data_IF_012686490135
#
_entry.id   IF_012686490135
#
_cell.length_a   1.000
_cell.length_b   1.000
_cell.length_c   1.000
_cell.angle_alpha   90.00
_cell.angle_beta   90.00
_cell.angle_gamma   90.00
#
_symmetry.space_group_name_H-M   'P 1'
#
loop_
_entity.id
_entity.type
_entity.pdbx_description
1 polymer ?
#
# COMPACT_ATOMS: atom_id res chain seq x y z
N UNK A 1 8.85 -6.29 -0.35
CA UNK A 1 9.27 -4.51 0.19
C UNK A 1 10.17 -4.69 1.18
N UNK A 2 10.31 -5.35 2.38
CA UNK A 2 11.42 -5.11 4.00
C UNK A 2 12.79 -5.73 3.08
N UNK A 3 12.56 -7.11 2.17
CA UNK A 3 13.67 -7.35 1.48
C UNK A 3 14.30 -6.48 0.61
N UNK A 4 13.50 -5.51 -0.01
CA UNK A 4 14.08 -4.74 -1.41
C UNK A 4 14.74 -4.13 -0.50
N UNK A 5 14.24 -3.12 0.33
CA UNK A 5 15.01 -1.83 1.24
C UNK A 5 16.01 -2.70 2.49
N UNK A 6 15.47 -3.79 2.30
CA UNK A 6 17.10 -4.62 3.20
C UNK A 6 18.39 -4.23 2.21
N UNK A 7 18.26 -4.72 0.60
CA UNK A 7 19.21 -4.67 0.11
C UNK A 7 19.22 -3.52 -0.67
N UNK A 8 19.05 -2.40 -1.19
CA UNK A 8 18.91 -1.69 -2.20
C UNK A 8 18.11 -0.12 -0.95
N UNK A 9 18.80 0.80 -0.25
CA UNK A 9 18.63 1.67 0.23
C UNK A 9 18.11 3.45 -0.55
N UNK A 10 18.60 3.06 -1.83
CA UNK A 10 17.92 4.22 -2.77
C UNK A 10 16.50 3.90 -3.01
N UNK A 11 15.76 2.56 -2.64
CA UNK A 11 14.50 2.65 -3.58
C UNK A 11 13.55 2.32 -2.05
N UNK A 12 12.32 3.39 -1.85
CA UNK A 12 11.61 3.46 -1.36
C UNK A 12 10.01 3.04 -1.67
N UNK A 13 9.08 2.86 -1.15
CA UNK A 13 8.04 1.85 -1.48
C UNK A 13 6.86 2.94 -0.66
N UNK A 14 6.12 3.55 -1.56
CA UNK A 14 5.26 4.49 -0.97
C UNK A 14 3.42 3.60 -0.76
N UNK A 15 3.05 3.48 -0.03
CA UNK A 15 1.66 2.66 0.21
C UNK A 15 0.40 3.25 0.09
N UNK A 16 -0.46 3.23 -1.11
CA UNK A 16 -1.80 3.63 -0.97
C UNK A 16 -2.64 2.32 -0.66
N UNK A 17 -3.68 2.71 0.32
CA UNK A 17 -4.34 1.75 0.72
C UNK A 17 -5.40 1.83 0.02
N UNK A 18 -5.57 0.62 -0.65
CA UNK A 18 -6.85 0.23 -1.94
C UNK A 18 -7.75 -0.82 -1.07
N UNK A 19 -8.54 -0.79 -0.51
CA UNK A 19 -9.34 -1.37 0.34
C UNK A 19 -11.01 -2.12 -0.73
N UNK A 20 -10.63 -3.23 -1.33
CA UNK A 20 -11.36 -3.98 -1.98
C UNK A 20 -12.69 -4.23 -1.34
N UNK A 21 -13.19 -3.68 -2.17
CA UNK A 21 -15.25 -4.19 -1.68
C UNK A 21 -15.56 -5.44 -1.07
N UNK A 22 -15.24 -6.60 -2.01
CA UNK A 22 -14.92 -8.13 -1.26
C UNK A 22 -14.63 -8.11 0.25
N UNK A 23 -13.95 -6.92 1.05
CA UNK A 23 -13.21 -7.22 2.03
C UNK A 23 -13.65 -6.18 3.51
N UNK A 24 -15.06 -6.66 3.70
CA UNK A 24 -15.84 -5.87 4.34
C UNK A 24 -15.23 -4.99 5.38
N UNK A 25 -14.53 -5.51 6.34
CA UNK A 25 -13.62 -4.89 6.99
C UNK A 25 -12.25 -3.98 6.67
N UNK A 26 -11.59 -3.93 5.58
CA UNK A 26 -10.88 -3.11 4.67
C UNK A 26 -10.60 -2.32 5.27
N UNK A 27 -12.04 -1.28 4.84
CA UNK A 27 -12.49 -0.09 4.89
C UNK A 27 -11.59 0.92 6.00
N UNK A 28 -12.73 0.30 7.39
CA UNK A 28 -12.45 0.54 8.54
C UNK A 28 -10.82 0.56 8.49
N UNK A 29 -10.57 -0.46 8.59
CA UNK A 29 -8.66 -0.81 8.75
C UNK A 29 -8.30 0.20 8.53
N UNK A 30 -8.10 0.58 6.75
CA UNK A 30 -7.72 1.67 6.13
C UNK A 30 -7.82 2.84 7.19
N UNK A 31 -9.01 3.17 7.19
CA UNK A 31 -9.31 4.53 7.82
C UNK A 31 -8.30 4.52 8.88
N UNK A 32 -8.76 3.35 10.13
CA UNK A 32 -7.89 3.10 10.90
C UNK A 32 -5.95 4.15 11.15
N UNK A 33 -5.77 3.09 9.90
CA UNK A 33 -4.18 3.89 9.83
C UNK A 33 -3.86 5.01 9.12
N UNK A 34 -4.85 5.45 8.32
CA UNK A 34 -5.10 6.64 7.75
C UNK A 34 -5.10 7.87 9.03
N UNK A 35 -6.36 7.61 10.04
CA UNK A 35 -6.04 8.55 11.09
C UNK A 35 -5.50 8.30 12.19
N UNK A 36 -4.19 7.52 12.34
CA UNK A 36 -3.40 7.63 13.34
C UNK A 36 -3.07 8.54 13.72
N UNK A 37 -2.53 8.83 14.59
CA UNK A 37 -2.26 9.78 16.05
C UNK A 37 -0.76 10.22 15.47
N UNK A 38 0.03 10.27 14.99
CA UNK A 38 1.01 10.32 14.78
C UNK A 38 1.62 9.64 13.82
N UNK A 39 3.03 10.40 13.69
CA UNK A 39 3.43 10.07 11.84
C UNK A 39 4.28 8.62 11.73
N UNK A 40 4.41 8.02 12.88
CA UNK A 40 5.27 7.12 12.89
C UNK A 40 4.25 5.58 13.01
N UNK A 41 2.97 6.24 13.82
CA UNK A 41 2.34 4.93 13.73
C UNK A 41 1.35 4.17 12.85
N UNK A 42 1.10 5.22 11.78
CA UNK A 42 0.45 4.24 10.07
C UNK A 42 1.57 3.09 10.02
N UNK A 43 2.86 2.99 10.55
CA UNK A 43 3.61 1.64 9.72
C UNK A 43 3.06 1.14 10.86
N UNK A 44 3.25 0.91 12.23
CA UNK A 44 3.10 0.79 13.49
C UNK A 44 2.07 -0.32 13.00
N UNK A 45 0.72 -0.26 13.18
CA UNK A 45 -0.86 -0.28 12.70
C UNK A 45 -0.60 -1.17 11.18
N UNK A 46 -0.24 -0.84 10.50
CA UNK A 46 -0.22 -1.17 9.01
C UNK A 46 0.89 -2.62 9.57
N UNK A 47 2.02 -2.59 10.03
CA UNK A 47 2.50 -4.40 10.60
C UNK A 47 1.67 -5.29 11.21
N UNK A 48 1.10 -4.26 12.55
CA UNK A 48 -0.15 -5.65 13.11
C UNK A 48 -1.04 -5.88 12.06
N UNK A 49 -1.81 -5.61 11.45
CA UNK A 49 -2.86 -5.71 10.31
C UNK A 49 -2.20 -7.16 9.53
N UNK A 50 -1.01 -7.38 8.80
CA UNK A 50 -0.46 -7.97 8.47
C UNK A 50 -0.09 -9.42 9.20
N UNK A 51 0.49 -8.93 10.65
CA UNK A 51 0.17 -9.73 12.12
C UNK A 51 -0.71 -10.74 12.48
N UNK A 52 -2.07 -10.04 11.78
CA UNK A 52 -3.53 -10.34 12.13
C UNK A 52 -3.65 -10.22 13.65
N UNK A 53 -3.22 -8.48 13.94
CA UNK A 53 -3.53 -8.13 15.49
C UNK A 53 -4.43 -7.51 15.03
N UNK A 54 -5.01 -7.64 16.05
CA UNK A 54 -6.40 -6.16 16.28
C UNK A 54 -5.55 -4.93 16.61
N UNK A 55 -6.33 -3.88 15.80
CA UNK A 55 -5.55 -2.86 15.67
C UNK A 55 -6.46 -1.73 16.47
N UNK A 56 -6.42 -0.57 16.74
CA UNK A 56 -7.32 0.13 17.72
C UNK A 56 -8.03 1.34 16.39
N UNK A 57 -9.27 1.64 16.94
CA UNK A 57 -10.45 1.89 15.67
C UNK A 57 -9.89 3.52 16.30
N UNK A 58 -9.46 4.20 14.91
CA UNK A 58 -9.13 5.48 14.83
C UNK A 58 -10.33 6.57 13.58
N UNK A 59 -10.74 7.22 14.09
CA UNK A 59 -11.42 7.96 13.02
C UNK A 59 -11.31 9.69 13.35
N UNK A 60 -10.81 10.15 11.95
CA UNK A 60 -10.66 11.21 11.35
C UNK A 60 -11.38 11.63 10.23
N UNK A 61 -11.43 13.06 10.05
CA UNK A 61 -12.23 13.32 8.65
C UNK A 61 -10.75 13.51 7.72
N UNK A 62 -11.11 12.64 6.62
CA UNK A 62 -10.41 12.13 5.65
C UNK A 62 -11.48 11.68 4.09
N UNK A 63 -10.33 12.12 3.47
CA UNK A 63 -10.86 12.05 2.06
C UNK A 63 -9.22 10.51 1.22
N UNK A 64 -8.80 10.10 2.02
CA UNK A 64 -8.05 9.57 1.09
C UNK A 64 -7.89 8.38 0.63
N UNK A 65 -9.10 7.71 1.70
CA UNK A 65 -9.44 6.53 0.91
C UNK A 65 -10.28 6.27 0.08
N UNK A 66 -11.16 7.26 -0.51
CA UNK A 66 -11.94 7.15 -1.05
C UNK A 66 -11.60 7.87 -2.63
N UNK A 67 -10.42 8.99 -2.38
CA UNK A 67 -9.70 9.51 -3.64
C UNK A 67 -8.47 8.04 -3.90
N UNK A 68 -7.89 7.69 -3.12
CA UNK A 68 -6.85 6.35 -4.00
C UNK A 68 -7.59 5.49 -4.19
N UNK A 69 -9.74 4.89 -4.00
CA UNK A 69 -10.27 3.87 -4.55
C UNK A 69 -10.89 4.47 -6.27
N UNK A 70 -10.99 5.92 -6.33
CA UNK A 70 -11.44 7.00 -7.23
C UNK A 70 -9.88 6.78 -8.59
N UNK A 71 -8.73 6.64 -8.26
CA UNK A 71 -8.01 6.93 -8.79
C UNK A 71 -7.22 5.53 -9.25
N UNK A 72 -7.72 4.22 -8.29
CA UNK A 72 -7.48 3.20 -8.54
C UNK A 72 -8.02 3.05 -9.70
N UNK A 73 -9.48 3.02 -9.82
CA UNK A 73 -10.54 2.47 -10.96
C UNK A 73 -10.19 3.44 -12.15
N UNK A 74 -9.80 4.68 -12.11
CA UNK A 74 -9.68 5.60 -13.57
C UNK A 74 -8.04 4.95 -13.89
N UNK A 75 -7.36 4.36 -13.23
CA UNK A 75 -6.29 3.42 -13.82
C UNK A 75 -6.58 2.05 -14.53
N UNK A 76 -7.44 1.35 -14.25
CA UNK A 76 -7.85 0.10 -14.52
C UNK A 76 -7.13 -0.73 -13.43
N UNK A 77 -6.87 -0.37 -12.34
CA UNK A 77 -6.99 -1.22 -10.94
C UNK A 77 -7.76 -1.88 -10.21
N UNK A 78 -7.87 -3.37 -10.68
CA UNK A 78 -8.83 -4.25 -10.40
C UNK A 78 -8.29 -4.85 -9.13
N UNK A 79 -6.94 -4.93 -8.76
CA UNK A 79 -7.04 -5.64 -7.63
C UNK A 79 -5.55 -5.55 -6.98
N UNK A 80 -5.16 -5.85 -5.30
CA UNK A 80 -3.99 -5.77 -4.98
C UNK A 80 -2.73 -7.00 -4.89
N UNK A 81 -1.79 -7.04 -4.30
CA UNK A 81 -1.09 -5.32 -4.96
C UNK A 81 -1.11 -5.25 -6.29
N UNK A 82 -1.08 -3.86 -6.69
CA UNK A 82 -0.89 -3.29 -7.88
C UNK A 82 0.71 -2.89 -7.80
N UNK A 83 1.59 -2.42 -8.12
CA UNK A 83 3.07 -2.06 -8.40
C UNK A 83 2.89 -1.12 -9.32
N UNK A 84 3.50 0.49 -9.32
CA UNK A 84 3.55 1.72 -9.96
C UNK A 84 5.15 1.78 -9.80
N UNK A 85 5.63 1.52 -10.88
CA UNK A 85 7.19 2.21 -10.90
C UNK A 85 7.39 3.86 -11.15
N UNK A 86 8.80 4.08 -10.99
CA UNK A 86 8.33 5.66 -11.29
C UNK A 86 8.88 6.27 -12.51
N UNK A 87 9.03 5.12 -13.77
CA UNK A 87 8.57 5.66 -15.02
C UNK A 87 7.08 5.36 -15.38
N UNK A 88 6.55 4.83 -14.72
CA UNK A 88 4.98 5.07 -14.98
C UNK A 88 4.10 3.24 -15.53
N UNK A 89 5.36 2.60 -15.69
CA UNK A 89 4.92 1.30 -15.96
C UNK A 89 4.13 0.45 -14.49
N UNK A 90 2.64 -0.21 -14.50
CA UNK A 90 2.34 -0.96 -13.89
C UNK A 90 2.61 -2.11 -13.82
N UNK A 91 2.12 -3.34 -12.81
CA UNK A 91 2.41 -4.04 -12.71
C UNK A 91 1.26 -4.74 -11.88
N UNK A 92 -0.15 -5.82 -12.17
CA UNK A 92 -0.58 -6.58 -11.22
C UNK A 92 -0.79 -7.62 -10.93
N UNK A 93 -0.44 -7.99 -9.50
CA UNK A 93 0.01 -8.78 -8.16
C UNK A 93 1.44 -8.41 -8.12
N UNK A 94 1.94 -9.65 -7.27
CA UNK A 94 3.10 -9.95 -6.60
C UNK A 94 4.04 -10.19 -7.07
N UNK A 95 5.11 -9.46 -6.60
CA UNK A 95 6.76 -9.90 -7.83
C UNK A 95 7.45 -10.15 -7.19
N UNK A 96 8.37 -10.68 -7.05
CA UNK A 96 9.68 -11.38 -5.66
C UNK A 96 10.70 -9.68 -6.19
N UNK A 97 11.61 -9.88 -4.66
CA UNK A 97 12.14 -8.72 -4.76
C UNK A 97 13.10 -8.55 -6.36
N UNK A 98 14.07 -9.49 -6.78
CA UNK A 98 15.34 -9.59 -7.68
C UNK A 98 14.22 -8.58 -8.50
N UNK A 99 12.60 -9.07 -9.00
CA UNK A 99 12.10 -8.61 -10.27
C UNK A 99 11.74 -6.67 -9.62
N UNK A 100 11.09 -6.68 -8.97
CA UNK A 100 11.10 -5.46 -8.59
C UNK A 100 12.45 -4.42 -8.74
N UNK A 101 13.41 -5.05 -8.09
CA UNK A 101 14.69 -4.42 -8.33
C UNK A 101 15.14 -4.47 -10.15
N UNK A 102 14.96 -5.03 -10.42
CA UNK A 102 14.86 -5.07 -12.23
C UNK A 102 14.12 -3.77 -13.14
N UNK A 103 12.75 -4.11 -12.50
CA UNK A 103 11.64 -3.06 -12.88
C UNK A 103 11.83 -1.62 -12.45
N UNK A 104 12.43 -1.24 -11.54
CA UNK A 104 13.52 -0.13 -10.93
C UNK A 104 14.42 0.63 -11.62
N UNK A 105 15.20 -0.71 -11.85
CA UNK A 105 16.61 -0.04 -12.68
C UNK A 105 16.40 0.00 -14.74
N UNK A 106 14.74 -0.43 -14.87
CA UNK A 106 14.35 0.13 -16.24
C UNK A 106 14.75 -1.44 -16.86
N UNK A 107 14.85 -2.53 -16.84
CA UNK A 107 15.62 -3.79 -17.34
C UNK A 107 14.88 -5.19 -17.93
N UNK A 108 13.42 -4.44 -17.21
CA UNK A 108 12.28 -5.41 -17.52
C UNK A 108 11.58 -4.67 -18.81
#
# INVERSE_FOLDING_TARGET
MKKVVGERKDISFFIKLFPLAIHKEAYGKAKSIICAASDSEPMRLLEMTFEKKAIPRNECATKEIDATIQQAQSLGITGTPTLIFPDGRMHSGTLPSGKIIEYVDGRE
#
